data_IF_121991586504
#
_entry.id   IF_121991586504
#
_cell.length_a   1.000
_cell.length_b   1.000
_cell.length_c   1.000
_cell.angle_alpha   90.00
_cell.angle_beta   90.00
_cell.angle_gamma   90.00
#
_symmetry.space_group_name_H-M   'P 1'
#
loop_
_entity.id
_entity.type
_entity.pdbx_description
1 polymer ?
#
# COMPACT_ATOMS: atom_id res chain seq x y z
N UNK A 1 6.58 -21.58 25.91
CA UNK A 1 6.56 -20.36 25.04
C UNK A 1 7.39 -19.43 26.30
N UNK A 2 6.62 -18.83 27.48
CA UNK A 2 7.36 -17.60 28.48
C UNK A 2 8.51 -18.44 29.06
N UNK A 3 8.72 -19.94 29.54
CA UNK A 3 9.99 -20.42 29.85
C UNK A 3 11.10 -20.39 29.27
N UNK A 4 10.68 -20.96 27.70
CA UNK A 4 11.95 -20.38 26.41
C UNK A 4 12.41 -18.85 26.65
N UNK A 5 11.34 -18.31 26.81
CA UNK A 5 11.45 -16.80 26.86
C UNK A 5 12.61 -16.46 27.98
N UNK A 6 12.09 -16.86 29.07
CA UNK A 6 13.25 -16.62 30.69
C UNK A 6 14.37 -17.04 30.65
N UNK A 7 14.08 -18.22 29.71
CA UNK A 7 15.72 -19.27 29.33
C UNK A 7 16.61 -17.90 28.67
N UNK A 8 16.25 -17.75 27.87
CA UNK A 8 16.77 -16.69 26.39
C UNK A 8 17.19 -15.57 27.04
N UNK A 9 16.56 -15.30 28.29
CA UNK A 9 16.69 -13.93 28.62
C UNK A 9 18.04 -13.86 29.53
N UNK A 10 17.83 -15.39 30.03
CA UNK A 10 19.08 -15.52 31.04
C UNK A 10 20.68 -16.09 30.09
N UNK A 11 20.61 -16.46 28.90
CA UNK A 11 21.37 -16.76 28.27
C UNK A 11 21.71 -15.54 27.18
N UNK A 12 21.31 -15.15 26.90
CA UNK A 12 21.54 -13.67 26.27
C UNK A 12 21.73 -12.67 26.35
N UNK A 13 21.17 -12.34 27.71
CA UNK A 13 21.85 -10.82 28.72
C UNK A 13 21.78 -11.29 29.85
N UNK A 14 21.76 -12.43 30.48
CA UNK A 14 21.87 -12.69 31.81
C UNK A 14 21.18 -12.11 33.18
N UNK A 15 20.37 -12.09 32.49
CA UNK A 15 18.62 -11.60 33.17
C UNK A 15 17.99 -12.53 33.81
N UNK A 16 18.06 -12.94 35.22
CA UNK A 16 17.58 -13.93 35.49
C UNK A 16 15.30 -13.13 35.53
N UNK A 17 14.59 -14.57 35.41
CA UNK A 17 13.45 -13.27 35.61
C UNK A 17 12.18 -15.03 35.44
N UNK A 18 11.53 -15.02 36.21
CA UNK A 18 10.37 -15.71 35.92
C UNK A 18 9.75 -16.13 34.68
N UNK A 19 9.20 -16.93 33.76
CA UNK A 19 8.14 -16.75 33.08
C UNK A 19 6.85 -15.62 33.19
N UNK A 20 6.55 -15.91 34.23
CA UNK A 20 5.33 -15.40 34.73
C UNK A 20 5.59 -13.35 34.60
N UNK A 21 6.73 -13.48 35.09
CA UNK A 21 7.67 -12.06 35.04
C UNK A 21 7.41 -11.42 33.78
N UNK A 22 7.85 -12.45 33.06
CA UNK A 22 8.10 -11.98 31.21
C UNK A 22 6.79 -11.42 30.84
N UNK A 23 5.68 -12.36 31.64
CA UNK A 23 4.15 -12.39 30.59
C UNK A 23 4.06 -10.90 31.39
N UNK A 24 4.10 -10.38 32.46
CA UNK A 24 3.37 -9.63 33.35
C UNK A 24 3.89 -8.43 32.41
N UNK A 25 4.87 -8.45 32.31
CA UNK A 25 6.23 -7.50 31.73
C UNK A 25 5.55 -7.07 30.07
N UNK A 26 4.98 -8.32 29.30
CA UNK A 26 5.10 -7.74 27.62
C UNK A 26 3.26 -7.04 28.15
N UNK A 27 2.76 -7.77 29.05
CA UNK A 27 1.34 -7.26 28.87
C UNK A 27 1.71 -5.96 29.57
N UNK A 28 1.80 -5.18 30.67
CA UNK A 28 2.02 -4.10 31.21
C UNK A 28 2.85 -3.00 29.84
N UNK A 29 3.41 -3.61 28.77
CA UNK A 29 4.10 -2.75 27.55
C UNK A 29 3.31 -2.59 26.60
N UNK A 30 2.47 -3.60 26.31
CA UNK A 30 1.10 -3.46 25.57
C UNK A 30 0.05 -2.77 26.08
N UNK A 31 -0.07 -2.56 27.29
CA UNK A 31 -1.28 -1.94 27.70
C UNK A 31 -0.81 -0.16 28.04
N UNK A 32 0.31 -0.09 28.02
CA UNK A 32 1.21 1.46 28.11
C UNK A 32 1.11 1.87 26.55
N UNK A 33 1.48 1.34 25.94
CA UNK A 33 1.14 1.35 24.33
C UNK A 33 0.02 1.76 23.53
N UNK A 34 -0.92 0.69 24.36
CA UNK A 34 -2.39 1.13 23.68
C UNK A 34 -2.97 2.48 24.53
N UNK A 35 -2.35 3.29 25.75
CA UNK A 35 -3.31 4.49 26.26
C UNK A 35 -2.02 5.01 25.80
N UNK A 36 -1.07 5.92 25.53
CA UNK A 36 -0.30 6.18 24.56
C UNK A 36 -0.76 6.86 23.28
N UNK A 37 -0.99 5.88 22.28
CA UNK A 37 -1.55 5.57 20.91
C UNK A 37 -3.10 6.22 21.59
N UNK A 38 -3.70 5.92 22.48
CA UNK A 38 -5.46 6.58 22.47
C UNK A 38 -5.19 7.97 22.67
N UNK A 39 -4.27 8.86 23.71
CA UNK A 39 -3.70 9.66 23.92
C UNK A 39 -3.74 10.40 22.93
N UNK A 40 -2.57 10.11 21.93
CA UNK A 40 -2.06 11.03 20.83
C UNK A 40 -3.09 11.37 19.36
N UNK A 41 -4.18 10.20 19.52
CA UNK A 41 -5.59 10.15 18.58
C UNK A 41 -6.06 11.06 19.21
N UNK A 42 -6.03 11.76 20.27
CA UNK A 42 -7.12 12.86 20.49
C UNK A 42 -6.53 13.95 20.69
N UNK A 43 -7.22 15.19 20.10
CA UNK A 43 -6.86 16.44 20.05
C UNK A 43 -6.61 17.15 21.19
N UNK A 44 -5.78 18.52 21.78
CA UNK A 44 -5.80 19.10 23.13
C UNK A 44 -4.89 18.42 23.93
N UNK A 45 -4.89 16.70 23.61
CA UNK A 45 -3.64 16.35 24.46
C UNK A 45 -2.46 16.22 24.39
N UNK A 46 -1.33 16.45 25.19
CA UNK A 46 0.30 16.04 25.07
C UNK A 46 0.65 15.35 24.78
N UNK A 47 1.36 15.17 23.26
CA UNK A 47 2.03 13.64 22.91
C UNK A 47 2.63 12.71 23.73
N UNK A 48 2.47 12.05 23.75
CA UNK A 48 3.60 11.02 24.39
C UNK A 48 4.34 10.42 23.46
N UNK A 49 5.17 10.07 23.94
CA UNK A 49 6.48 9.08 23.14
C UNK A 49 6.08 7.49 23.38
N UNK A 50 5.64 6.60 22.19
CA UNK A 50 5.55 5.09 22.74
C UNK A 50 6.66 4.34 22.56
N UNK A 51 6.73 4.21 23.62
CA UNK A 51 8.21 3.33 24.06
C UNK A 51 8.02 1.87 23.45
N UNK A 52 9.14 1.55 22.62
CA UNK A 52 9.58 0.56 21.73
C UNK A 52 7.84 0.08 20.81
N UNK A 53 7.86 1.07 20.30
CA UNK A 53 6.85 1.23 18.91
C UNK A 53 7.39 0.23 17.50
N UNK A 54 8.69 0.87 17.33
CA UNK A 54 9.72 0.23 16.10
C UNK A 54 9.41 -1.50 16.39
N UNK A 55 9.71 -1.87 17.55
CA UNK A 55 10.43 -3.30 17.92
C UNK A 55 9.35 -3.93 17.69
N UNK A 56 8.18 -2.92 17.87
CA UNK A 56 6.77 -3.80 18.24
C UNK A 56 5.96 -4.13 17.13
N UNK A 57 5.98 -2.89 16.00
CA UNK A 57 5.61 -3.31 14.68
C UNK A 57 6.58 -4.47 13.84
N UNK A 58 7.73 -4.02 14.09
CA UNK A 58 8.80 -5.39 13.26
C UNK A 58 7.80 -6.52 13.40
N UNK A 59 7.70 -7.01 14.80
CA UNK A 59 7.14 -8.40 15.13
C UNK A 59 6.11 -8.70 14.63
N UNK A 60 5.56 -7.70 14.58
CA UNK A 60 3.82 -7.83 14.20
C UNK A 60 4.08 -8.08 12.45
N UNK A 61 4.82 -7.32 12.14
CA UNK A 61 4.99 -7.18 10.70
C UNK A 61 5.68 -8.55 9.89
N UNK A 62 6.31 -9.42 10.96
CA UNK A 62 6.74 -10.62 10.60
C UNK A 62 5.54 -11.91 10.52
N UNK A 63 4.55 -11.78 11.65
CA UNK A 63 3.57 -12.59 11.71
C UNK A 63 2.42 -11.99 11.07
N UNK A 64 2.80 -12.15 9.07
CA UNK A 64 1.24 -11.66 8.07
C UNK A 64 0.44 -12.96 8.02
N UNK A 65 0.57 -14.03 8.39
CA UNK A 65 0.35 -15.21 8.77
C UNK A 65 -1.48 -15.32 9.68
N UNK A 66 -1.90 -14.59 9.89
CA UNK A 66 -2.99 -14.60 10.66
C UNK A 66 -3.98 -13.88 10.39
N UNK A 67 -4.29 -12.90 9.55
CA UNK A 67 -5.28 -12.14 9.04
C UNK A 67 -6.19 -12.75 7.95
N UNK A 68 -7.43 -12.98 8.17
CA UNK A 68 -8.47 -13.68 7.11
C UNK A 68 -8.34 -12.91 6.19
N UNK A 69 -8.38 -13.44 5.03
CA UNK A 69 -8.58 -13.11 3.37
C UNK A 69 -9.61 -11.81 3.42
N UNK A 70 -10.84 -12.45 4.50
CA UNK A 70 -11.88 -11.87 4.08
C UNK A 70 -12.54 -11.38 5.71
N UNK A 71 -12.85 -10.35 6.13
CA UNK A 71 -13.38 -10.09 7.42
C UNK A 71 -15.12 -10.28 6.85
N UNK A 72 -16.10 -10.71 7.90
CA UNK A 72 -17.16 -10.81 7.59
C UNK A 72 -17.56 -10.39 9.13
N UNK A 73 -18.72 -9.65 9.05
CA UNK A 73 -19.44 -9.19 10.06
C UNK A 73 -21.04 -9.21 9.33
N UNK A 74 -22.33 -9.75 10.22
CA UNK A 74 -23.47 -9.52 9.54
C UNK A 74 -23.76 -8.76 8.51
N UNK A 75 -23.44 -7.72 8.55
CA UNK A 75 -23.75 -6.66 7.47
C UNK A 75 -22.50 -6.41 6.76
N UNK A 76 -21.54 -6.79 7.03
CA UNK A 76 -20.60 -6.19 5.78
C UNK A 76 -19.39 -7.29 5.67
N UNK A 77 -19.06 -7.32 4.48
CA UNK A 77 -17.58 -8.15 4.28
C UNK A 77 -16.76 -7.21 3.66
N UNK A 78 -15.70 -7.25 4.05
CA UNK A 78 -13.99 -6.63 3.56
C UNK A 78 -13.12 -7.36 3.11
N UNK A 79 -12.56 -7.62 2.13
CA UNK A 79 -11.46 -8.05 1.52
C UNK A 79 -9.43 -7.64 1.77
N UNK A 80 -9.37 -8.06 2.73
CA UNK A 80 -8.03 -7.65 3.53
C UNK A 80 -6.45 -7.52 1.77
N UNK A 81 -6.31 -8.87 1.48
CA UNK A 81 -5.77 -8.63 0.58
C UNK A 81 -5.90 -8.04 -0.50
N UNK A 82 -5.42 -6.57 -1.43
CA UNK A 82 -5.63 -6.25 -2.24
C UNK A 82 -4.25 -6.15 -3.09
N UNK A 83 -3.54 -6.95 -3.05
CA UNK A 83 -2.44 -6.93 -3.75
C UNK A 83 -2.31 -7.48 -5.42
N UNK A 84 -3.45 -7.79 -5.46
CA UNK A 84 -4.27 -7.92 -7.37
C UNK A 84 -4.18 -6.75 -8.12
N UNK A 85 -5.45 -6.11 -7.02
CA UNK A 85 -6.12 -5.07 -7.62
C UNK A 85 -5.60 -3.49 -8.41
N UNK A 86 -4.27 -3.71 -7.52
CA UNK A 86 -3.34 -2.47 -8.02
C UNK A 86 -2.94 -2.86 -9.46
N UNK A 87 -2.20 -3.99 -9.45
CA UNK A 87 -1.86 -3.98 -11.13
C UNK A 87 -2.96 -4.35 -11.97
N UNK A 88 -3.92 -4.52 -11.89
CA UNK A 88 -5.05 -4.34 -12.67
C UNK A 88 -5.52 -2.84 -12.90
N UNK A 89 -5.73 -2.34 -11.94
CA UNK A 89 -5.60 -0.87 -12.51
C UNK A 89 -5.07 -0.39 -13.25
N UNK A 90 -3.65 -0.47 -13.30
CA UNK A 90 -2.47 0.05 -13.73
C UNK A 90 -2.12 -0.50 -15.57
N UNK A 91 -2.68 -1.87 -15.29
CA UNK A 91 -2.93 -2.61 -17.01
C UNK A 91 -4.36 -1.86 -17.37
N UNK A 92 -5.59 -1.24 -16.96
CA UNK A 92 -6.38 -0.69 -17.51
C UNK A 92 -5.92 0.77 -17.86
N UNK A 93 -5.00 1.44 -17.15
CA UNK A 93 -5.18 3.16 -17.75
C UNK A 93 -3.90 3.13 -18.72
N UNK A 94 -3.10 2.06 -18.75
CA UNK A 94 -1.89 1.84 -19.82
C UNK A 94 -2.58 1.39 -21.08
N UNK A 95 -3.87 0.71 -21.29
CA UNK A 95 -4.77 0.07 -21.75
C UNK A 95 -5.58 1.58 -22.75
N UNK A 96 -6.01 2.28 -21.73
CA UNK A 96 -6.79 3.63 -22.31
C UNK A 96 -6.00 4.44 -22.64
N UNK A 97 -4.67 4.26 -22.45
CA UNK A 97 -3.73 5.98 -23.14
C UNK A 97 -3.40 5.38 -24.82
N UNK A 98 -3.00 4.03 -24.70
CA UNK A 98 -2.77 3.21 -26.28
C UNK A 98 -4.07 3.76 -27.09
N UNK A 99 -5.44 3.56 -26.70
CA UNK A 99 -6.89 4.21 -27.28
C UNK A 99 -6.59 5.66 -28.31
N UNK A 100 -5.79 6.16 -26.83
CA UNK A 100 -6.35 7.58 -27.26
C UNK A 100 -5.17 7.98 -28.20
N UNK A 101 -3.97 7.74 -28.11
CA UNK A 101 -3.00 7.32 -28.82
C UNK A 101 -3.41 7.65 -30.41
N UNK A 102 -3.82 6.07 -30.46
CA UNK A 102 -4.06 5.43 -31.90
C UNK A 102 -5.10 6.59 -32.67
N UNK A 103 -6.31 6.75 -31.48
CA UNK A 103 -7.22 7.94 -32.34
C UNK A 103 -6.40 8.97 -33.04
N UNK A 104 -5.35 9.72 -31.92
CA UNK A 104 -5.07 10.68 -32.51
C UNK A 104 -4.17 10.51 -33.64
N UNK A 105 -3.04 9.59 -33.61
CA UNK A 105 -2.68 9.26 -34.52
C UNK A 105 -3.37 9.15 -36.34
N UNK A 106 -4.46 8.45 -36.20
CA UNK A 106 -5.69 7.95 -37.17
C UNK A 106 -6.31 9.61 -37.56
N UNK A 107 -6.13 10.53 -36.44
CA UNK A 107 -7.02 12.10 -36.54
C UNK A 107 -5.53 13.06 -37.63
N UNK A 108 -4.59 12.72 -37.14
CA UNK A 108 -3.54 13.39 -37.64
C UNK A 108 -3.01 12.55 -39.53
N UNK A 109 -2.97 11.37 -39.37
CA UNK A 109 -3.20 10.75 -40.65
C UNK A 109 -4.15 11.07 -41.96
N UNK A 110 -5.33 10.70 -41.16
CA UNK A 110 -6.32 11.33 -42.33
C UNK A 110 -6.47 12.76 -42.67
N UNK A 111 -5.77 13.93 -41.61
CA UNK A 111 -5.30 15.08 -42.30
C UNK A 111 -3.92 15.52 -43.17
N UNK A 112 -3.43 14.60 -43.00
CA UNK A 112 -2.22 14.43 -43.91
C UNK A 112 -2.83 14.03 -45.24
N UNK A 113 -3.28 13.27 -45.38
CA UNK A 113 -4.46 12.09 -46.55
C UNK A 113 -5.23 13.40 -47.30
N UNK A 114 -5.89 13.93 -46.31
CA UNK A 114 -6.43 15.46 -47.02
C UNK A 114 -5.55 16.59 -47.40
N UNK A 115 -4.48 17.16 -46.90
CA UNK A 115 -3.81 18.01 -46.98
C UNK A 115 -3.03 17.85 -48.08
N UNK A 116 -2.39 16.29 -48.43
CA UNK A 116 -2.01 16.08 -49.80
C UNK A 116 -2.74 16.10 -51.25
N UNK A 117 -4.12 15.82 -50.63
CA UNK A 117 -4.99 15.47 -51.74
C UNK A 117 -5.11 16.75 -52.35
N UNK A 118 -5.43 18.15 -51.45
CA UNK A 118 -5.21 19.39 -52.00
C UNK A 118 -4.07 19.66 -52.26
N UNK A 119 -3.49 19.94 -51.80
CA UNK A 119 -1.88 20.16 -52.96
C UNK A 119 -1.60 19.13 -54.17
N UNK A 120 -1.94 18.09 -54.44
CA UNK A 120 -2.21 17.38 -55.92
C UNK A 120 -3.37 18.30 -56.41
N UNK A 121 -4.31 18.90 -56.10
CA UNK A 121 -5.10 19.11 -56.91
C UNK A 121 -4.26 20.82 -57.52
N UNK A 122 -4.04 21.40 -56.00
CA UNK A 122 -3.67 22.69 -56.40
C UNK A 122 -2.24 22.67 -57.41
N UNK A 123 -1.73 21.66 -57.53
CA UNK A 123 -0.82 21.37 -58.46
C UNK A 123 -1.23 21.55 -59.82
N UNK A 124 -2.16 20.77 -60.25
CA UNK A 124 -3.23 20.51 -61.59
C UNK A 124 -3.78 21.60 -61.90
N UNK A 125 -4.19 22.58 -61.15
CA UNK A 125 -4.72 23.66 -61.39
C UNK A 125 -3.94 24.81 -61.86
N UNK A 126 -2.78 24.92 -60.98
CA UNK A 126 -1.39 25.77 -61.46
C UNK A 126 -1.34 25.46 -62.88
N UNK A 127 -1.42 26.84 -63.84
CA UNK A 127 -1.29 26.98 -64.89
C UNK A 127 0.19 26.74 -65.30
N UNK A 128 0.44 25.95 -66.00
CA UNK A 128 1.53 25.23 -67.09
C UNK A 128 2.22 26.89 -67.11
N UNK A 129 3.10 27.51 -66.81
CA UNK A 129 3.50 29.17 -67.76
C UNK A 129 4.43 28.14 -68.18
#
# INVERSE_FOLDING_TARGET
MWENIAELLQLELNIIRTPLQCENRLKTILKRKRVAVSNNSKSGNIREIVKFEDELNKIASLDDSVQPEVLRSANKCTVLKESKKKKLKSQLAETIWKIHLDKEQNRERRHKEKLEFLQALADKLAPQK
#
